data_IF_351022493120
#
_entry.id   IF_351022493120
#
_cell.length_a   1.000
_cell.length_b   1.000
_cell.length_c   1.000
_cell.angle_alpha   90.00
_cell.angle_beta   90.00
_cell.angle_gamma   90.00
#
_symmetry.space_group_name_H-M   'P 1'
#
loop_
_entity.id
_entity.type
_entity.pdbx_description
1 polymer ?
#
# COMPACT_ATOMS: atom_id res chain seq x y z
N UNK A 1 -0.53 38.11 -10.39
CA UNK A 1 -0.24 37.08 -11.00
C UNK A 1 0.07 36.04 -10.30
N UNK A 2 -1.01 35.28 -9.95
CA UNK A 2 -0.80 33.91 -9.12
C UNK A 2 0.10 33.01 -9.37
N UNK A 3 1.55 33.11 -9.00
CA UNK A 3 2.32 31.59 -9.13
C UNK A 3 2.03 31.29 -7.46
N UNK A 4 1.27 30.35 -7.48
CA UNK A 4 1.22 29.74 -6.44
C UNK A 4 0.69 28.44 -6.65
N UNK A 5 0.78 27.50 -7.38
CA UNK A 5 0.71 26.39 -7.79
C UNK A 5 1.30 25.05 -7.30
N UNK A 6 2.52 25.56 -5.97
CA UNK A 6 3.34 24.52 -5.39
C UNK A 6 3.37 24.42 -4.25
N UNK A 7 2.98 25.47 -3.26
CA UNK A 7 3.10 25.05 -1.71
C UNK A 7 2.13 24.55 -1.27
N UNK A 8 1.12 23.55 -2.15
CA UNK A 8 0.11 22.08 -1.69
C UNK A 8 1.99 21.56 -2.44
N UNK A 9 2.18 20.63 -1.26
CA UNK A 9 2.00 20.14 -0.01
C UNK A 9 3.24 19.29 0.49
N UNK A 10 4.15 20.12 0.87
CA UNK A 10 5.68 19.06 1.17
C UNK A 10 5.17 18.77 2.53
N UNK A 11 4.86 19.41 2.93
CA UNK A 11 4.42 18.76 4.96
C UNK A 11 3.48 17.29 4.65
N UNK A 12 2.35 17.32 3.71
CA UNK A 12 1.65 15.99 3.38
C UNK A 12 2.61 15.12 2.87
N UNK A 13 3.65 15.39 1.88
CA UNK A 13 4.34 14.60 1.53
C UNK A 13 5.32 14.09 2.99
N UNK A 14 5.88 14.58 3.34
CA UNK A 14 6.75 14.77 4.55
C UNK A 14 5.64 13.71 5.76
N UNK A 15 4.66 14.02 6.13
CA UNK A 15 4.05 13.34 6.76
C UNK A 15 3.47 12.08 6.06
N UNK A 16 3.67 11.44 5.22
CA UNK A 16 3.37 10.44 4.17
C UNK A 16 4.86 9.39 4.71
N UNK A 17 5.87 10.53 3.88
CA UNK A 17 7.25 9.38 4.20
C UNK A 17 7.24 8.81 5.76
N UNK A 18 7.48 10.01 6.58
CA UNK A 18 7.36 9.56 7.83
C UNK A 18 6.23 8.26 8.69
N UNK A 19 5.22 8.04 7.69
CA UNK A 19 4.29 6.76 8.02
C UNK A 19 4.79 5.89 7.30
N UNK A 20 5.18 6.02 6.20
CA UNK A 20 6.06 4.67 5.28
C UNK A 20 7.01 4.19 6.32
N UNK A 21 7.79 5.04 6.75
CA UNK A 21 9.25 4.74 7.30
C UNK A 21 8.88 4.29 8.73
N UNK A 22 8.11 4.56 9.04
CA UNK A 22 7.88 3.78 10.35
C UNK A 22 7.48 2.30 10.04
N UNK A 23 6.69 2.14 9.41
CA UNK A 23 6.39 0.85 8.66
C UNK A 23 7.27 -0.61 8.09
N UNK A 24 8.32 0.42 7.94
CA UNK A 24 9.58 -0.51 7.44
C UNK A 24 10.16 -1.47 8.10
N UNK A 25 10.14 -1.15 9.59
CA UNK A 25 11.00 -2.05 10.45
C UNK A 25 9.50 -3.52 10.74
N UNK A 26 8.38 -2.42 11.04
CA UNK A 26 7.50 -3.30 11.87
C UNK A 26 7.13 -4.48 10.72
N UNK A 27 7.11 -4.20 9.19
CA UNK A 27 7.05 -5.19 7.88
C UNK A 27 8.11 -6.20 8.04
N UNK A 28 9.46 -5.66 8.15
CA UNK A 28 10.40 -6.65 8.56
C UNK A 28 10.53 -7.55 9.29
N UNK A 29 10.03 -6.97 10.84
CA UNK A 29 10.10 -8.04 11.39
C UNK A 29 8.88 -8.94 11.68
N UNK A 30 7.97 -8.95 11.18
CA UNK A 30 6.65 -9.77 11.25
C UNK A 30 7.21 -10.57 10.07
N UNK A 31 7.72 -10.15 8.58
CA UNK A 31 8.34 -10.96 7.70
C UNK A 31 9.60 -11.81 8.25
N UNK A 32 9.97 -11.39 8.78
CA UNK A 32 11.50 -12.38 9.49
C UNK A 32 10.48 -13.65 10.67
N UNK A 33 9.51 -13.36 11.14
CA UNK A 33 9.34 -13.98 11.93
C UNK A 33 8.41 -15.19 11.36
N UNK A 34 7.62 -14.82 10.20
CA UNK A 34 6.84 -15.73 8.96
C UNK A 34 8.23 -16.93 8.90
N UNK A 35 9.02 -16.23 8.35
CA UNK A 35 10.36 -16.62 7.30
C UNK A 35 10.90 -17.75 8.82
N UNK A 36 11.32 -17.46 9.90
CA UNK A 36 11.62 -18.26 11.13
C UNK A 36 10.44 -19.16 11.42
N UNK A 37 9.48 -18.80 11.63
CA UNK A 37 8.24 -20.18 11.55
C UNK A 37 8.31 -20.78 10.67
N UNK A 38 8.27 -20.56 9.51
CA UNK A 38 8.14 -21.08 7.87
C UNK A 38 9.41 -22.59 7.45
N UNK A 39 10.62 -21.79 8.51
CA UNK A 39 11.61 -22.87 8.29
C UNK A 39 11.89 -23.57 9.69
N UNK A 40 11.29 -23.31 10.61
CA UNK A 40 11.06 -23.81 11.78
C UNK A 40 10.12 -25.37 11.71
N UNK A 41 9.12 -24.65 10.88
CA UNK A 41 7.81 -26.16 10.49
C UNK A 41 8.20 -27.24 9.09
N UNK A 42 9.77 -26.98 8.81
CA UNK A 42 9.83 -27.60 7.92
C UNK A 42 9.63 -27.86 6.35
N UNK A 43 9.00 -26.24 6.13
CA UNK A 43 8.38 -25.99 4.51
C UNK A 43 9.67 -26.20 3.78
N UNK A 44 8.94 -26.35 2.33
CA UNK A 44 10.07 -26.63 1.70
C UNK A 44 10.32 -24.81 0.76
N UNK A 45 11.41 -25.12 0.51
CA UNK A 45 12.39 -23.04 -0.05
C UNK A 45 11.38 -22.41 -0.18
N UNK A 46 10.52 -23.37 -1.85
CA UNK A 46 9.39 -22.59 -2.36
C UNK A 46 7.99 -21.85 -1.49
N UNK A 47 7.89 -22.15 -0.81
CA UNK A 47 6.75 -21.63 0.10
C UNK A 47 7.77 -20.64 1.34
N UNK A 48 8.53 -19.87 1.19
CA UNK A 48 9.19 -19.13 2.01
C UNK A 48 10.33 -18.11 1.90
N UNK A 49 10.30 -18.58 0.19
CA UNK A 49 11.17 -18.09 -0.76
C UNK A 49 11.11 -16.26 -0.91
N UNK A 50 9.61 -15.88 -0.79
CA UNK A 50 9.02 -15.00 -0.58
C UNK A 50 9.10 -14.05 0.42
N UNK A 51 9.14 -14.30 1.03
CA UNK A 51 9.91 -13.62 2.70
C UNK A 51 11.41 -13.10 2.57
N UNK A 52 12.09 -14.27 1.70
CA UNK A 52 13.30 -13.82 1.72
C UNK A 52 13.43 -12.85 0.55
N UNK A 53 12.98 -12.69 -0.91
CA UNK A 53 13.06 -11.39 -1.38
C UNK A 53 12.30 -10.17 -1.01
N UNK A 54 11.30 -10.41 -0.27
CA UNK A 54 10.93 -9.51 0.42
C UNK A 54 12.17 -8.72 1.56
N UNK A 55 12.30 -9.49 2.36
CA UNK A 55 13.33 -8.59 3.18
C UNK A 55 14.90 -8.43 2.46
N UNK A 56 15.01 -9.43 1.45
CA UNK A 56 16.35 -8.67 0.99
C UNK A 56 15.92 -7.68 0.12
N UNK A 57 14.96 -7.34 -0.56
CA UNK A 57 14.29 -6.77 -1.36
C UNK A 57 14.38 -4.97 -0.68
N UNK A 58 13.66 -5.20 0.46
CA UNK A 58 13.62 -4.22 1.34
C UNK A 58 15.00 -3.70 1.82
N UNK A 59 15.83 -4.38 2.37
CA UNK A 59 17.33 -3.63 2.92
C UNK A 59 18.21 -3.26 1.65
N UNK A 60 18.48 -4.05 0.58
CA UNK A 60 19.11 -3.26 -0.37
C UNK A 60 18.14 -2.31 -1.11
N UNK A 61 17.29 -2.34 -1.22
CA UNK A 61 16.49 -0.62 -1.59
C UNK A 61 17.36 0.36 -0.32
N UNK A 62 16.81 -0.05 0.70
CA UNK A 62 17.16 0.72 2.15
C UNK A 62 18.61 1.32 1.87
N UNK A 63 19.50 0.46 1.74
CA UNK A 63 20.99 0.52 1.74
C UNK A 63 21.51 1.45 0.55
N UNK A 64 20.78 1.07 -0.75
CA UNK A 64 20.72 1.73 -1.92
C UNK A 64 21.01 3.16 -1.70
N UNK A 65 19.41 3.69 -1.11
CA UNK A 65 19.26 4.85 -0.81
C UNK A 65 19.49 5.70 0.13
N UNK A 66 20.31 5.30 1.33
CA UNK A 66 21.09 5.71 2.46
C UNK A 66 22.49 5.90 1.89
N UNK A 67 23.16 4.88 1.06
CA UNK A 67 24.42 5.11 0.04
C UNK A 67 24.33 6.06 -1.03
N UNK A 68 22.81 6.92 -1.58
CA UNK A 68 22.67 7.47 -2.36
C UNK A 68 22.19 8.97 -1.43
N UNK A 69 21.89 8.67 -0.59
CA UNK A 69 21.94 10.25 -0.03
C UNK A 69 22.60 10.84 1.33
N UNK A 70 23.72 9.87 0.85
CA UNK A 70 24.94 10.09 2.37
C UNK A 70 24.53 9.77 3.44
N UNK A 71 23.67 9.17 3.59
CA UNK A 71 22.88 9.15 5.08
C UNK A 71 23.52 7.79 6.02
N UNK A 72 23.94 7.18 5.54
CA UNK A 72 24.11 5.48 6.16
C UNK A 72 25.31 5.62 7.28
N UNK A 73 26.61 6.27 6.65
CA UNK A 73 27.76 6.33 7.86
C UNK A 73 27.73 7.39 9.14
N UNK A 74 26.73 8.16 9.11
CA UNK A 74 26.45 9.22 9.65
C UNK A 74 25.99 9.38 10.90
N UNK A 75 26.79 9.41 11.65
CA UNK A 75 26.41 9.06 13.30
C UNK A 75 25.73 9.92 13.70
N UNK A 76 25.84 11.26 13.50
CA UNK A 76 24.64 12.26 14.15
C UNK A 76 24.03 13.12 13.21
N UNK A 77 22.33 12.41 12.92
CA UNK A 77 21.85 13.00 11.49
C UNK A 77 20.75 14.60 12.30
N UNK A 78 21.47 15.04 11.73
CA UNK A 78 20.44 16.36 11.41
C UNK A 78 19.19 16.19 10.87
N UNK A 79 18.38 17.16 11.10
CA UNK A 79 17.21 17.35 10.70
C UNK A 79 16.82 17.27 9.05
N UNK A 80 17.57 17.44 8.42
CA UNK A 80 17.90 17.08 6.75
C UNK A 80 17.89 15.68 6.64
N UNK A 81 19.21 15.05 7.30
CA UNK A 81 19.54 14.04 7.04
C UNK A 81 18.56 13.08 7.65
N UNK A 82 17.87 13.20 8.67
CA UNK A 82 16.29 12.32 9.31
C UNK A 82 15.57 12.11 8.21
N UNK A 83 15.38 13.27 7.72
CA UNK A 83 14.34 13.64 7.13
C UNK A 83 14.52 12.33 5.00
N UNK A 84 15.72 12.65 4.93
CA UNK A 84 16.51 11.84 3.67
C UNK A 84 16.49 10.37 4.23
N UNK A 85 17.14 9.98 5.78
CA UNK A 85 17.13 8.98 5.92
C UNK A 85 15.40 8.25 6.29
N UNK A 86 14.25 8.79 6.75
CA UNK A 86 13.13 8.46 6.57
C UNK A 86 12.33 8.15 5.04
N UNK A 87 13.08 9.16 4.72
CA UNK A 87 12.52 9.04 2.53
C UNK A 87 13.66 7.73 2.02
N UNK A 88 14.46 6.98 2.78
CA UNK A 88 15.28 5.82 1.93
C UNK A 88 14.32 4.83 2.76
N UNK A 89 14.08 4.93 4.01
CA UNK A 89 12.93 3.59 4.81
C UNK A 89 11.50 3.78 4.23
N UNK A 90 10.97 4.72 3.99
CA UNK A 90 9.82 4.79 3.13
C UNK A 90 9.64 3.95 1.88
N UNK A 91 10.91 4.60 1.09
CA UNK A 91 10.85 3.91 -0.36
C UNK A 91 11.19 2.27 -0.34
N UNK A 92 12.10 2.03 0.67
CA UNK A 92 12.06 0.43 1.18
C UNK A 92 10.83 -0.36 1.50
N UNK A 93 10.57 0.38 2.83
CA UNK A 93 8.83 -0.29 2.80
C UNK A 93 7.52 -0.05 1.92
N UNK A 94 8.01 1.10 1.19
CA UNK A 94 7.15 0.42 -0.40
C UNK A 94 7.91 -0.47 -1.54
N UNK A 95 9.12 -0.78 -1.17
CA UNK A 95 9.32 -1.78 -2.30
C UNK A 95 8.64 -3.32 -1.46
N UNK A 96 9.32 -3.41 -0.09
CA UNK A 96 8.66 -4.84 0.61
C UNK A 96 6.68 -4.85 0.21
N UNK A 97 6.13 -3.80 0.75
CA UNK A 97 4.40 -3.93 0.53
C UNK A 97 4.09 -4.43 -0.85
N UNK A 98 4.84 -3.90 -2.28
CA UNK A 98 4.59 -4.50 -3.44
C UNK A 98 5.05 -5.74 -3.81
N UNK A 99 6.17 -6.04 -3.50
CA UNK A 99 6.53 -7.60 -3.10
C UNK A 99 5.71 -8.36 -2.64
N UNK A 100 5.28 -8.59 -1.40
CA UNK A 100 3.97 -8.86 -0.69
C UNK A 100 2.78 -8.66 -1.20
N UNK A 101 2.53 -8.17 -1.62
CA UNK A 101 0.76 -8.04 -2.43
C UNK A 101 1.42 -8.67 -4.19
N UNK A 102 2.30 -8.54 -4.82
CA UNK A 102 2.48 -9.63 -6.03
C UNK A 102 2.68 -10.90 -5.90
N UNK A 103 3.83 -11.17 -4.83
CA UNK A 103 3.91 -12.52 -4.49
C UNK A 103 2.94 -13.02 -4.19
N UNK A 104 2.28 -12.77 -3.14
CA UNK A 104 1.20 -13.46 -2.68
C UNK A 104 0.29 -13.89 -3.82
N UNK A 105 -0.25 -12.72 -4.70
CA UNK A 105 -1.08 -13.06 -5.93
C UNK A 105 -0.83 -14.15 -6.67
N UNK A 106 0.94 -14.23 -6.78
CA UNK A 106 1.52 -15.18 -7.70
C UNK A 106 1.36 -16.47 -6.86
N UNK A 107 1.62 -16.42 -5.57
CA UNK A 107 1.89 -17.43 -4.87
C UNK A 107 0.44 -18.53 -4.92
N UNK A 108 -0.79 -17.58 -5.28
CA UNK A 108 -1.82 -18.28 -5.01
C UNK A 108 -1.84 -18.84 -6.49
N UNK A 109 -1.26 -18.86 -7.26
CA UNK A 109 -0.55 -19.57 -8.68
C UNK A 109 0.13 -20.45 -8.81
N UNK A 110 1.19 -20.80 -8.05
CA UNK A 110 2.24 -21.03 -8.21
C UNK A 110 2.61 -22.09 -7.05
N UNK A 111 2.42 -21.86 -6.20
CA UNK A 111 1.98 -22.84 -5.56
C UNK A 111 1.53 -24.57 -5.13
N UNK A 112 1.92 -25.11 -4.55
CA UNK A 112 1.43 -26.43 -4.30
C UNK A 112 -0.26 -26.02 -3.15
N UNK A 113 -1.74 -26.70 -3.68
CA UNK A 113 -2.53 -26.19 -2.83
C UNK A 113 -2.39 -26.60 -1.25
N UNK A 114 -1.85 -27.26 -1.33
CA UNK A 114 -1.37 -27.80 0.42
C UNK A 114 -0.78 -26.84 1.18
N UNK A 115 0.00 -25.88 0.64
CA UNK A 115 0.61 -24.93 0.98
C UNK A 115 -0.33 -23.30 1.16
N UNK A 116 -1.68 -23.55 0.41
CA UNK A 116 -2.27 -22.20 0.67
C UNK A 116 -2.44 -21.57 1.82
N UNK A 117 -2.36 -22.53 2.73
CA UNK A 117 -2.76 -22.31 4.56
C UNK A 117 -1.43 -21.00 4.58
N UNK A 118 -0.35 -21.31 4.53
CA UNK A 118 0.95 -20.57 4.29
C UNK A 118 1.00 -19.41 3.69
N UNK A 119 -0.09 -18.97 2.38
CA UNK A 119 -0.21 -18.28 1.76
C UNK A 119 -1.10 -17.08 2.38
N UNK A 120 -1.69 -17.33 2.97
CA UNK A 120 -2.98 -16.40 3.62
C UNK A 120 -2.44 -15.43 4.57
N UNK A 121 -1.05 -16.30 5.37
CA UNK A 121 -0.21 -15.24 6.44
C UNK A 121 0.58 -14.18 5.75
N UNK A 122 0.59 -13.94 4.42
CA UNK A 122 0.81 -12.52 3.78
C UNK A 122 -0.61 -11.73 4.28
N UNK A 123 -1.37 -12.09 4.21
CA UNK A 123 -2.50 -11.07 4.40
C UNK A 123 -2.54 -10.77 6.20
N UNK A 124 -1.64 -11.28 6.38
CA UNK A 124 -1.37 -10.95 7.96
C UNK A 124 -0.56 -9.92 8.16
N UNK A 125 0.02 -9.99 7.12
CA UNK A 125 1.25 -9.09 7.27
C UNK A 125 1.25 -7.69 6.28
N UNK A 126 0.47 -7.42 5.64
CA UNK A 126 0.14 -6.41 4.56
C UNK A 126 -1.02 -5.73 4.91
N UNK A 127 -2.13 -6.35 5.44
CA UNK A 127 -3.45 -5.80 5.51
C UNK A 127 -3.17 -5.17 6.92
N UNK A 128 -3.03 -5.48 7.68
CA UNK A 128 -3.08 -4.50 8.96
C UNK A 128 -1.99 -3.10 8.78
N UNK A 129 -0.50 -2.92 8.07
CA UNK A 129 0.25 -2.04 8.13
C UNK A 129 -0.52 -0.83 6.65
N UNK A 130 -1.09 -1.54 5.87
CA UNK A 130 -2.28 -0.91 4.80
C UNK A 130 -3.68 -0.41 5.40
N UNK A 131 -3.85 -0.73 6.55
CA UNK A 131 -5.09 -0.28 7.03
C UNK A 131 -4.36 0.65 8.25
N UNK A 132 -3.52 0.81 9.02
CA UNK A 132 -2.90 1.50 9.80
C UNK A 132 -2.47 2.86 9.08
N UNK A 133 -1.78 2.69 7.77
CA UNK A 133 -1.05 4.21 7.23
C UNK A 133 -2.43 4.61 6.48
N UNK A 134 -3.99 4.20 6.02
CA UNK A 134 -5.11 4.59 5.71
C UNK A 134 -5.56 5.38 7.00
N UNK A 135 -5.88 4.55 8.30
CA UNK A 135 -6.15 5.46 9.27
C UNK A 135 -5.31 6.67 9.44
N UNK A 136 -4.57 6.35 9.55
CA UNK A 136 -3.16 7.46 10.21
C UNK A 136 -3.40 8.72 9.23
N UNK A 137 -3.36 8.28 7.46
CA UNK A 137 -3.69 9.42 6.75
C UNK A 137 -5.04 10.17 6.54
N UNK A 138 -6.18 9.34 6.79
CA UNK A 138 -7.37 10.28 7.44
C UNK A 138 -7.23 10.85 8.17
N UNK A 139 -7.05 10.32 9.21
CA UNK A 139 -6.78 11.41 10.33
C UNK A 139 -6.41 12.23 10.61
N UNK A 140 -4.63 12.26 9.62
CA UNK A 140 -3.67 13.63 9.61
C UNK A 140 -4.34 14.05 8.57
N UNK A 141 -5.38 14.56 7.81
CA UNK A 141 -5.95 15.16 6.80
C UNK A 141 -5.04 15.01 5.36
N UNK A 142 -4.17 13.56 5.39
CA UNK A 142 -3.43 13.77 4.21
C UNK A 142 -3.97 13.77 3.12
N UNK A 143 -5.04 13.33 2.92
CA UNK A 143 -5.93 12.86 0.77
C UNK A 143 -6.69 14.14 1.39
N UNK A 144 -5.94 15.30 0.41
CA UNK A 144 -6.79 16.33 0.62
C UNK A 144 -7.18 16.17 -1.13
N UNK A 145 -8.36 17.02 -1.57
CA UNK A 145 -8.79 17.27 -3.16
C UNK A 145 -8.13 18.55 -3.53
N UNK A 146 -8.44 19.53 -2.32
CA UNK A 146 -7.45 20.77 -2.62
C UNK A 146 -8.48 21.96 -3.53
N UNK A 147 -8.67 21.38 -4.92
CA UNK A 147 -9.85 22.20 -5.04
C UNK A 147 -10.67 21.43 -5.70
N UNK A 148 -12.06 22.19 -6.39
CA UNK A 148 -13.05 21.42 -6.92
C UNK A 148 -12.54 20.92 -8.39
N UNK A 149 -11.55 21.39 -9.01
CA UNK A 149 -11.24 20.98 -10.70
C UNK A 149 -10.28 19.46 -10.24
N UNK A 150 -9.44 20.04 -9.26
CA UNK A 150 -8.68 18.79 -8.54
C UNK A 150 -9.37 17.50 -8.27
N UNK A 151 -10.83 17.82 -7.09
CA UNK A 151 -11.36 16.89 -6.54
C UNK A 151 -12.48 15.97 -8.18
N UNK A 152 -12.80 16.63 -9.35
CA UNK A 152 -13.37 15.70 -10.22
C UNK A 152 -11.86 14.58 -11.04
N UNK A 153 -10.87 15.36 -11.13
CA UNK A 153 -9.60 14.59 -11.94
C UNK A 153 -9.42 13.51 -10.77
N UNK A 154 -9.37 13.87 -9.48
CA UNK A 154 -9.18 12.67 -8.53
C UNK A 154 -10.11 11.22 -8.80
N UNK A 155 -11.16 11.80 -8.62
CA UNK A 155 -12.75 10.93 -8.78
C UNK A 155 -12.71 10.22 -10.20
N UNK A 156 -12.23 10.70 -10.91
CA UNK A 156 -12.44 10.63 -12.74
C UNK A 156 -10.79 9.38 -12.59
N UNK A 157 -9.62 10.03 -12.32
CA UNK A 157 -8.83 8.92 -12.47
C UNK A 157 -8.74 7.60 -11.13
N UNK A 158 -9.88 7.78 -10.07
CA UNK A 158 -9.82 6.66 -9.20
C UNK A 158 -11.06 5.28 -10.18
N UNK A 159 -11.98 6.52 -10.66
CA UNK A 159 -12.87 5.35 -11.09
C UNK A 159 -12.22 4.76 -12.68
N UNK A 160 -11.39 4.99 -12.95
CA UNK A 160 -10.76 4.62 -13.75
C UNK A 160 -9.76 3.01 -13.42
N UNK A 161 -8.95 3.28 -12.42
CA UNK A 161 -7.98 2.33 -11.53
C UNK A 161 -9.27 1.64 -11.29
N UNK A 162 -10.53 1.68 -10.14
CA UNK A 162 -10.80 0.53 -10.17
C UNK A 162 -11.92 -0.07 -10.94
N UNK A 163 -12.00 0.85 -12.24
CA UNK A 163 -13.14 -0.31 -13.26
C UNK A 163 -11.61 -1.30 -13.78
N UNK A 164 -10.69 -0.73 -13.61
CA UNK A 164 -9.49 -1.87 -14.01
C UNK A 164 -9.29 -2.82 -13.08
N UNK A 165 -8.98 -2.35 -11.77
CA UNK A 165 -8.62 -3.23 -10.16
C UNK A 165 -9.59 -4.20 -10.68
N UNK A 166 -11.16 -3.60 -10.46
CA UNK A 166 -12.12 -4.66 -10.52
C UNK A 166 -12.59 -5.73 -11.38
N UNK A 167 -11.94 -5.23 -12.67
CA UNK A 167 -11.93 -6.47 -14.03
C UNK A 167 -10.79 -7.47 -13.45
N UNK A 168 -10.04 -6.82 -13.60
CA UNK A 168 -8.54 -7.61 -13.03
C UNK A 168 -8.96 -8.69 -11.91
N UNK A 169 -9.69 -7.82 -10.77
CA UNK A 169 -9.77 -8.92 -9.64
C UNK A 169 -11.06 -10.33 -10.32
N UNK A 170 -12.31 -9.78 -10.88
CA UNK A 170 -13.12 -10.08 -11.53
C UNK A 170 -12.34 -11.75 -12.50
N UNK A 171 -11.48 -11.57 -13.06
CA UNK A 171 -11.13 -12.32 -13.67
C UNK A 171 -10.28 -13.36 -12.91
N UNK A 172 -9.46 -12.29 -12.11
CA UNK A 172 -8.52 -13.79 -11.26
C UNK A 172 -9.21 -14.74 -10.20
N UNK A 173 -9.93 -13.79 -9.23
CA UNK A 173 -11.13 -14.92 -8.57
C UNK A 173 -12.32 -15.51 -9.37
N UNK A 174 -12.94 -15.18 -10.54
CA UNK A 174 -13.64 -15.80 -10.90
C UNK A 174 -13.41 -17.13 -11.53
N UNK A 175 -11.87 -17.33 -12.27
CA UNK A 175 -11.14 -18.25 -12.46
C UNK A 175 -12.38 -19.53 -13.07
N UNK A 176 -12.29 -20.33 -11.99
CA UNK A 176 -13.36 -21.34 -11.82
C UNK A 176 -14.74 -21.57 -12.38
N UNK A 177 -14.88 -19.92 -13.16
CA UNK A 177 -16.61 -20.07 -13.55
C UNK A 177 -16.57 -19.99 -14.83
N UNK A 178 -15.56 -19.97 -15.72
CA UNK A 178 -14.86 -19.89 -17.09
C UNK A 178 -14.54 -20.55 -17.79
N UNK A 179 -12.95 -21.28 -16.52
CA UNK A 179 -12.72 -22.49 -16.72
C UNK A 179 -12.66 -23.62 -15.87
N UNK A 180 -13.22 -24.40 -15.78
CA UNK A 180 -13.66 -25.82 -15.33
C UNK A 180 -13.65 -26.92 -16.06
N UNK A 181 -13.27 -28.32 -15.41
CA UNK A 181 -13.13 -29.34 -16.47
C UNK A 181 -12.55 -29.19 -17.31
N UNK A 182 -11.30 -28.45 -17.52
CA UNK A 182 -10.51 -28.52 -18.98
C UNK A 182 -10.97 -28.01 -19.83
N UNK A 183 -12.18 -27.01 -19.76
CA UNK A 183 -12.82 -26.09 -20.80
C UNK A 183 -13.37 -25.15 -20.65
N UNK A 184 -13.64 -24.06 -22.02
CA UNK A 184 -13.87 -23.11 -21.62
C UNK A 184 -15.46 -22.98 -21.37
N UNK A 185 -16.11 -22.25 -20.85
CA UNK A 185 -17.38 -21.71 -20.85
C UNK A 185 -17.55 -20.09 -20.34
N UNK A 186 -18.16 -19.99 -21.62
CA UNK A 186 -18.98 -18.34 -21.79
C UNK A 186 -19.65 -17.74 -21.03
N UNK A 187 -20.47 -19.00 -20.56
CA UNK A 187 -21.37 -18.22 -19.93
C UNK A 187 -20.72 -17.80 -17.95
N UNK A 188 -19.74 -18.71 -18.17
CA UNK A 188 -19.06 -17.97 -16.83
C UNK A 188 -18.49 -16.57 -16.51
N UNK A 189 -18.30 -15.83 -17.96
CA UNK A 189 -18.02 -14.79 -18.02
C UNK A 189 -19.00 -13.78 -17.04
N UNK A 190 -20.18 -14.24 -17.07
CA UNK A 190 -21.15 -12.72 -16.36
C UNK A 190 -20.84 -13.37 -14.81
N UNK A 191 -20.18 -14.32 -14.64
CA UNK A 191 -19.95 -14.03 -12.49
C UNK A 191 -18.77 -13.63 -12.55
N UNK A 192 -17.59 -13.35 -13.80
CA UNK A 192 -16.80 -12.73 -13.69
C UNK A 192 -17.23 -11.08 -13.83
N UNK A 193 -18.35 -10.81 -14.14
CA UNK A 193 -18.71 -9.35 -14.06
C UNK A 193 -19.27 -9.25 -12.71
N UNK A 194 -19.88 -9.86 -12.56
CA UNK A 194 -20.36 -9.83 -11.10
C UNK A 194 -19.94 -9.87 -9.94
N UNK A 195 -18.75 -10.15 -10.11
CA UNK A 195 -17.61 -10.11 -9.01
C UNK A 195 -16.94 -8.63 -9.30
N UNK A 196 -16.78 -8.45 -10.69
CA UNK A 196 -15.65 -7.34 -10.96
C UNK A 196 -16.47 -6.00 -10.42
N UNK A 197 -18.08 -5.97 -10.30
CA UNK A 197 -18.78 -5.04 -9.93
C UNK A 197 -19.38 -4.52 -8.54
N UNK A 198 -19.59 -6.16 -7.75
CA UNK A 198 -19.68 -6.48 -6.90
C UNK A 198 -18.49 -5.93 -5.55
N UNK A 199 -16.76 -5.71 -6.16
CA UNK A 199 -15.80 -5.51 -5.25
C UNK A 199 -15.65 -3.80 -5.92
N UNK A 200 -15.91 -3.55 -7.71
CA UNK A 200 -15.36 -2.49 -7.36
C UNK A 200 -16.72 -1.19 -6.93
N UNK A 201 -17.78 -1.22 -7.36
CA UNK A 201 -18.93 -0.36 -7.11
C UNK A 201 -18.42 -0.16 -6.12
N UNK A 202 -18.80 -1.42 -4.46
CA UNK A 202 -18.14 -0.69 -3.14
C UNK A 202 -16.91 0.21 -2.80
N UNK A 203 -16.11 -0.66 -3.53
CA UNK A 203 -14.59 0.09 -3.27
C UNK A 203 -14.91 1.51 -3.82
N UNK A 204 -15.09 1.76 -4.95
CA UNK A 204 -14.64 3.72 -5.27
C UNK A 204 -16.01 4.46 -4.28
N UNK A 205 -17.03 3.87 -4.30
CA UNK A 205 -17.95 5.14 -3.30
C UNK A 205 -17.05 4.79 -1.98
N UNK A 206 -16.94 3.50 -1.22
CA UNK A 206 -16.15 3.72 0.11
C UNK A 206 -14.49 4.55 0.64
N UNK A 207 -13.47 4.60 -0.69
CA UNK A 207 -12.80 5.45 -1.14
C UNK A 207 -12.76 6.87 -0.89
N UNK A 208 -14.10 7.34 -2.35
CA UNK A 208 -14.84 8.92 -2.03
C UNK A 208 -15.18 9.21 -0.38
N UNK A 209 -15.70 8.34 0.28
CA UNK A 209 -15.61 8.76 1.65
C UNK A 209 -14.96 8.87 2.70
N UNK A 210 -13.96 7.92 1.91
CA UNK A 210 -12.43 8.12 2.98
C UNK A 210 -12.14 9.44 3.02
N UNK A 211 -11.60 9.78 1.46
CA UNK A 211 -11.10 10.98 0.89
C UNK A 211 -11.98 12.11 1.77
N UNK A 212 -12.86 12.21 1.12
CA UNK A 212 -13.88 13.10 1.80
C UNK A 212 -13.90 13.19 3.94
N UNK A 213 -13.80 12.37 4.34
CA UNK A 213 -13.59 12.46 6.27
C UNK A 213 -12.49 12.25 6.06
N UNK A 214 -11.25 12.29 5.44
CA UNK A 214 -9.44 13.44 5.52
C UNK A 214 -9.90 14.86 5.24
N UNK A 215 -10.21 14.87 4.26
CA UNK A 215 -10.36 16.74 3.96
C UNK A 215 -11.24 17.34 5.09
N UNK A 216 -12.23 16.92 5.34
CA UNK A 216 -12.86 17.52 6.73
C UNK A 216 -12.24 17.30 7.80
N UNK A 217 -10.95 16.59 8.14
CA UNK A 217 -10.11 16.60 9.04
C UNK A 217 -9.16 17.41 8.60
N UNK A 218 -8.51 17.79 7.76
CA UNK A 218 -7.75 18.63 7.26
C UNK A 218 -8.03 19.89 7.78
N UNK A 219 -9.55 20.61 6.95
CA UNK A 219 -10.00 21.92 7.36
C UNK A 219 -10.16 22.28 8.90
N UNK A 220 -10.41 21.17 10.19
CA UNK A 220 -10.45 21.51 11.11
C UNK A 220 -8.69 21.25 11.88
N UNK A 221 -8.14 20.61 11.19
CA UNK A 221 -6.64 21.28 11.35
C UNK A 221 -6.18 21.90 11.73
N UNK A 222 -6.53 23.02 10.34
CA UNK A 222 -5.81 24.44 10.35
C UNK A 222 -6.50 25.65 10.57
N UNK A 223 -8.61 25.50 11.40
CA UNK A 223 -8.63 26.05 12.05
C UNK A 223 -8.30 25.95 13.54
N UNK A 224 -8.09 24.90 14.04
CA UNK A 224 -7.41 25.22 15.50
C UNK A 224 -5.75 25.25 15.13
N UNK A 225 -5.10 25.81 14.28
CA UNK A 225 -4.07 26.22 14.36
C UNK A 225 -4.00 27.96 14.22
N UNK A 226 -4.88 28.32 13.37
CA UNK A 226 -5.55 29.73 13.27
C UNK A 226 -5.38 30.48 14.72
N UNK A 227 -7.00 29.62 15.50
CA UNK A 227 -7.01 29.73 16.68
C UNK A 227 -6.37 30.13 18.22
N UNK A 228 -5.18 29.48 17.39
CA UNK A 228 -3.72 29.26 18.59
C UNK A 228 -3.39 30.05 18.10
N UNK A 229 -2.99 30.67 17.08
CA UNK A 229 -2.05 31.85 16.94
C UNK A 229 -2.66 33.38 16.96
N UNK A 230 -3.97 33.61 17.19
CA UNK A 230 -4.64 34.48 17.59
C UNK A 230 -5.45 35.09 19.22
N UNK A 231 -4.75 34.08 20.26
CA UNK A 231 -4.59 34.12 21.87
C UNK A 231 -3.23 34.26 22.31
#
# INVERSE_FOLDING_TARGET
>A
MFKNNKVVDERLHKKSTELGARMFPVLGIIELVFLIVKIACGLPFMVYVLEICILVGGVVTWLFEELRFGTLLVKEKDDILKELSNKAKSQAFMMMFWIVIIGELLYIFLIDKKYYFWVLTYIVSWLPCAIYIMVSAVSGGILVFGSKQKEKNVKKDLAIRTFFGSIFFGVVTGTGFYIHDGAFYPKGLIGVVLLAAGWGIPFYFMFIGIMKLSEKKADKNIEKVDDRDEK
#
